data_IF_916026558801
#
_entry.id   IF_916026558801
#
_cell.length_a   1.000
_cell.length_b   1.000
_cell.length_c   1.000
_cell.angle_alpha   90.00
_cell.angle_beta   90.00
_cell.angle_gamma   90.00
#
_symmetry.space_group_name_H-M   'P 1'
#
loop_
_entity.id
_entity.type
_entity.pdbx_description
1 polymer ?
#
# COMPACT_ATOMS: atom_id res chain seq x y z
N UNK A 1 14.33 36.35 41.14
CA UNK A 1 14.28 36.32 39.89
C UNK A 1 13.19 34.76 39.75
N UNK A 2 12.03 34.39 39.15
CA UNK A 2 10.91 33.48 38.82
C UNK A 2 11.28 32.91 36.93
N UNK A 3 12.49 31.67 36.94
CA UNK A 3 12.27 31.47 35.88
C UNK A 3 11.48 31.38 34.85
N UNK A 4 10.89 32.07 33.89
CA UNK A 4 10.12 31.56 33.11
C UNK A 4 9.52 29.92 32.29
N UNK A 5 9.87 29.15 33.07
CA UNK A 5 9.42 27.59 32.57
C UNK A 5 8.06 27.53 31.75
N UNK A 6 7.29 28.25 31.97
CA UNK A 6 6.10 28.36 30.82
C UNK A 6 6.47 29.05 29.72
N UNK A 7 7.00 29.79 29.62
CA UNK A 7 7.30 30.78 27.97
C UNK A 7 8.79 29.59 27.08
N UNK A 8 9.50 29.27 27.97
CA UNK A 8 10.39 27.86 27.62
C UNK A 8 9.47 26.57 27.04
N UNK A 9 8.59 26.05 27.66
CA UNK A 9 7.85 24.63 27.32
C UNK A 9 6.87 24.98 26.28
N UNK A 10 6.35 26.32 26.13
CA UNK A 10 5.06 26.99 24.84
C UNK A 10 6.15 26.86 23.31
N UNK A 11 7.61 27.30 23.97
CA UNK A 11 8.31 27.45 22.80
C UNK A 11 8.79 26.07 22.08
N UNK A 12 9.50 25.44 23.34
CA UNK A 12 9.78 23.99 22.59
C UNK A 12 8.37 23.12 22.21
N UNK A 13 7.51 23.17 22.07
CA UNK A 13 6.15 22.81 21.67
C UNK A 13 6.27 22.97 19.79
N UNK A 14 6.11 24.52 19.68
CA UNK A 14 6.27 25.39 18.74
C UNK A 14 7.13 24.63 17.44
N UNK A 15 8.39 24.29 17.93
CA UNK A 15 9.35 23.76 17.54
C UNK A 15 9.09 22.61 17.18
N UNK A 16 8.70 21.67 18.18
CA UNK A 16 8.20 20.17 17.84
C UNK A 16 7.36 20.00 16.75
N UNK A 17 6.40 20.85 16.70
CA UNK A 17 5.63 20.52 16.03
C UNK A 17 5.79 21.12 14.32
N UNK A 18 6.50 22.34 14.50
CA UNK A 18 7.09 22.55 12.97
C UNK A 18 7.87 20.93 12.40
N UNK A 19 8.83 21.08 13.63
CA UNK A 19 9.75 19.86 12.85
C UNK A 19 9.22 18.60 12.67
N UNK A 20 7.80 18.04 12.82
CA UNK A 20 7.45 17.12 12.45
C UNK A 20 6.35 17.16 11.76
N UNK A 21 5.90 18.52 11.40
CA UNK A 21 4.84 18.56 10.12
C UNK A 21 6.50 18.74 9.04
N UNK A 22 7.89 19.50 9.24
CA UNK A 22 8.48 19.27 8.18
C UNK A 22 8.67 18.02 8.13
N UNK A 23 8.89 16.88 8.82
CA UNK A 23 8.90 15.30 8.45
C UNK A 23 7.90 14.65 7.57
N UNK A 24 6.37 15.83 7.74
CA UNK A 24 5.30 14.82 7.02
C UNK A 24 4.87 15.42 5.99
N UNK A 25 5.20 16.72 5.30
CA UNK A 25 5.13 16.88 4.42
C UNK A 25 5.63 16.34 3.12
N UNK A 26 7.09 16.36 3.15
CA UNK A 26 7.36 15.37 2.07
C UNK A 26 7.05 14.10 2.32
N UNK A 27 6.98 13.60 2.85
CA UNK A 27 6.22 11.78 3.59
C UNK A 27 4.57 11.25 2.98
N UNK A 28 3.92 12.56 2.63
CA UNK A 28 3.05 13.06 2.48
C UNK A 28 2.71 12.84 0.34
N UNK A 29 3.75 13.59 0.30
CA UNK A 29 4.38 13.85 -1.38
C UNK A 29 4.97 12.30 -1.90
N UNK A 30 6.12 11.81 -1.15
CA UNK A 30 6.67 10.94 -1.53
C UNK A 30 5.91 9.28 -2.15
N UNK A 31 4.85 9.43 -0.81
CA UNK A 31 3.81 8.79 -0.53
C UNK A 31 2.45 8.30 -1.60
N UNK A 32 2.45 9.78 -1.87
CA UNK A 32 1.29 9.58 -2.92
C UNK A 32 2.09 9.58 -3.99
N UNK A 33 3.29 9.71 -4.60
CA UNK A 33 4.19 9.68 -5.91
C UNK A 33 3.91 8.37 -5.91
N UNK A 34 4.84 7.80 -5.26
CA UNK A 34 5.34 6.60 -5.31
C UNK A 34 3.98 4.92 -5.03
N UNK A 35 3.56 5.57 -4.41
CA UNK A 35 2.00 4.55 -4.63
C UNK A 35 1.31 4.78 -6.12
N UNK A 36 1.14 6.23 -6.26
CA UNK A 36 0.50 6.17 -7.83
C UNK A 36 1.59 5.79 -8.82
N UNK A 37 2.73 5.25 -9.06
CA UNK A 37 3.78 5.00 -10.03
C UNK A 37 3.60 3.17 -9.79
N UNK A 38 3.30 2.61 -8.22
CA UNK A 38 3.73 1.44 -8.21
C UNK A 38 2.31 1.02 -8.40
N UNK A 39 1.41 1.53 -8.13
CA UNK A 39 0.33 1.22 -8.32
C UNK A 39 -0.24 0.69 -9.60
N UNK A 40 0.46 2.14 -10.34
CA UNK A 40 0.12 2.02 -11.92
C UNK A 40 1.00 0.60 -12.73
N UNK A 41 2.04 0.50 -12.54
CA UNK A 41 2.77 -0.41 -12.64
C UNK A 41 2.10 -1.85 -12.20
N UNK A 42 1.90 -2.02 -11.34
CA UNK A 42 0.88 -3.20 -10.32
C UNK A 42 -0.48 -3.74 -11.10
N UNK A 43 -1.32 -2.59 -11.35
CA UNK A 43 -2.55 -2.75 -11.80
C UNK A 43 -2.54 -3.36 -13.56
N UNK A 44 -1.71 -3.12 -14.66
CA UNK A 44 -1.32 -3.05 -16.03
C UNK A 44 -1.64 -4.38 -15.65
N UNK A 45 -0.67 -5.65 -15.22
CA UNK A 45 -1.27 -7.26 -15.86
C UNK A 45 -3.01 -7.40 -15.39
N UNK A 46 -3.12 -6.81 -14.07
CA UNK A 46 -4.75 -7.30 -13.73
C UNK A 46 -5.54 -6.90 -14.29
N UNK A 47 -5.40 -5.67 -15.23
CA UNK A 47 -6.24 -4.82 -16.29
C UNK A 47 -6.19 -5.84 -17.35
N UNK A 48 -5.18 -6.45 -17.57
CA UNK A 48 -5.14 -7.15 -19.14
C UNK A 48 -5.51 -8.37 -19.02
N UNK A 49 -5.81 -8.92 -18.08
CA UNK A 49 -6.34 -10.42 -17.38
C UNK A 49 -7.67 -9.68 -17.31
N UNK A 50 -8.42 -9.37 -17.15
CA UNK A 50 -9.47 -8.74 -16.84
C UNK A 50 -10.57 -8.09 -18.12
N UNK A 51 -9.77 -7.10 -19.11
CA UNK A 51 -10.06 -7.44 -20.06
C UNK A 51 -9.93 -8.54 -21.14
N UNK A 52 -9.05 -9.48 -21.51
CA UNK A 52 -9.30 -10.56 -21.89
C UNK A 52 -10.56 -11.57 -21.41
N UNK A 53 -10.46 -11.67 -20.55
CA UNK A 53 -11.84 -12.13 -19.52
C UNK A 53 -13.18 -11.42 -19.80
N UNK A 54 -13.36 -10.41 -20.51
CA UNK A 54 -15.00 -9.77 -20.46
C UNK A 54 -15.66 -9.15 -19.21
N UNK A 55 -14.65 -8.98 -18.76
CA UNK A 55 -15.35 -8.80 -17.16
C UNK A 55 -15.75 -7.18 -17.03
N UNK A 56 -16.46 -6.96 -17.01
CA UNK A 56 -17.74 -5.71 -16.13
C UNK A 56 -17.10 -4.47 -15.45
N UNK A 57 -16.97 -3.52 -16.04
CA UNK A 57 -16.33 -2.65 -14.98
C UNK A 57 -16.19 -2.31 -13.74
N UNK A 58 -17.74 -2.73 -12.83
CA UNK A 58 -17.21 -2.86 -11.50
C UNK A 58 -16.23 -3.45 -10.87
N UNK A 59 -15.95 -5.07 -12.00
CA UNK A 59 -14.47 -5.66 -11.11
C UNK A 59 -13.02 -4.68 -11.52
N UNK A 60 -13.16 -3.85 -12.44
CA UNK A 60 -12.40 -3.74 -12.59
C UNK A 60 -11.94 -2.16 -11.24
N UNK A 61 -12.80 -1.86 -11.03
CA UNK A 61 -13.17 -1.07 -10.09
C UNK A 61 -12.63 -1.35 -8.92
N UNK A 62 -13.40 -2.14 -8.54
CA UNK A 62 -13.08 -3.31 -7.35
C UNK A 62 -11.51 -4.21 -7.05
N UNK A 63 -10.69 -4.36 -7.95
CA UNK A 63 -9.61 -4.52 -8.39
C UNK A 63 -8.37 -3.87 -8.00
N UNK A 64 -9.11 -2.76 -8.73
CA UNK A 64 -7.83 -1.23 -8.42
C UNK A 64 -7.89 -0.63 -7.13
N UNK A 65 -9.09 -0.89 -6.49
CA UNK A 65 -9.19 -0.33 -5.18
C UNK A 65 -8.12 -1.35 -4.35
N UNK A 66 -8.60 -2.45 -4.63
CA UNK A 66 -8.34 -3.30 -3.41
C UNK A 66 -6.75 -4.15 -3.92
N UNK A 67 -5.96 -3.49 -5.07
CA UNK A 67 -4.69 -3.18 -5.15
C UNK A 67 -3.44 -2.25 -4.55
N UNK A 68 -4.42 -1.02 -3.73
CA UNK A 68 -3.91 0.23 -3.42
C UNK A 68 -3.17 -0.40 -1.96
N UNK A 69 -3.86 -1.11 -1.01
CA UNK A 69 -3.31 -1.22 0.36
C UNK A 69 -1.64 -2.33 0.27
N UNK A 70 -1.63 -2.83 -1.17
CA UNK A 70 -0.86 -4.14 -1.10
C UNK A 70 0.80 -3.01 -1.79
N UNK A 71 0.39 -2.12 -2.41
CA UNK A 71 1.33 -1.14 -2.79
C UNK A 71 1.45 -0.18 -1.78
N UNK A 72 0.58 0.09 -1.02
CA UNK A 72 1.01 1.37 0.56
C UNK A 72 1.99 0.73 1.70
N UNK A 73 1.96 -1.01 1.67
CA UNK A 73 2.67 -1.58 2.37
C UNK A 73 4.24 -1.74 2.15
N UNK A 74 4.49 -1.66 0.77
CA UNK A 74 5.89 -1.55 0.67
C UNK A 74 6.26 0.01 0.49
N UNK A 75 5.75 0.99 -0.15
CA UNK A 75 5.80 2.20 -0.34
C UNK A 75 5.93 3.13 1.10
N UNK A 76 4.81 2.53 1.89
CA UNK A 76 4.90 3.80 3.44
C UNK A 76 6.58 3.60 3.68
N UNK A 77 7.41 2.72 4.32
CA UNK A 77 8.87 2.73 4.80
C UNK A 77 9.67 3.59 4.19
N UNK A 78 10.05 3.19 2.35
CA UNK A 78 10.27 3.39 1.48
C UNK A 78 10.32 5.46 1.93
N UNK A 79 9.15 5.53 1.31
CA UNK A 79 8.80 7.31 1.32
C UNK A 79 8.86 7.66 2.64
N UNK A 80 9.03 6.98 3.71
CA UNK A 80 9.21 7.68 5.42
C UNK A 80 10.55 7.51 5.47
N UNK A 81 11.48 6.90 4.58
CA UNK A 81 13.31 6.94 4.49
C UNK A 81 13.34 8.13 3.77
N UNK A 82 12.61 8.22 2.13
CA UNK A 82 13.34 9.74 1.69
C UNK A 82 12.41 10.86 2.19
N UNK A 83 11.35 11.03 3.25
CA UNK A 83 11.54 11.78 3.56
C UNK A 83 12.18 12.30 4.38
N UNK A 84 12.68 11.39 5.58
CA UNK A 84 13.59 12.06 6.57
C UNK A 84 14.80 12.60 6.19
N UNK A 85 15.13 11.86 4.81
CA UNK A 85 16.76 12.29 4.14
C UNK A 85 16.51 13.57 3.80
N UNK A 86 15.12 13.82 3.08
CA UNK A 86 15.14 14.88 2.18
C UNK A 86 14.52 16.55 3.69
N UNK A 87 13.70 15.95 4.30
CA UNK A 87 13.78 17.02 5.47
C UNK A 87 14.76 17.57 6.70
N UNK A 88 15.83 16.47 6.67
CA UNK A 88 17.28 16.88 7.39
C UNK A 88 18.05 17.62 6.92
N UNK A 89 18.42 16.91 5.43
CA UNK A 89 19.23 17.89 4.45
C UNK A 89 18.58 19.80 4.25
N UNK A 90 17.15 20.11 4.02
CA UNK A 90 16.06 20.95 3.76
C UNK A 90 16.85 21.99 4.86
N UNK A 91 16.86 21.07 6.33
CA UNK A 91 16.83 22.04 7.62
C UNK A 91 18.90 22.07 7.44
N UNK A 92 19.29 21.39 7.33
CA UNK A 92 20.75 21.79 7.21
C UNK A 92 20.78 22.86 5.86
N UNK A 93 20.31 22.97 5.13
CA UNK A 93 20.77 23.59 3.99
C UNK A 93 20.30 25.17 3.90
N UNK A 94 19.19 25.54 4.49
CA UNK A 94 18.74 26.10 5.27
C UNK A 94 18.79 26.98 6.35
N UNK A 95 20.51 26.66 7.13
CA UNK A 95 20.58 26.67 8.32
C UNK A 95 19.91 26.69 9.15
N UNK A 96 18.44 25.99 9.51
CA UNK A 96 17.43 25.94 10.70
C UNK A 96 17.81 25.50 11.49
N UNK A 97 18.11 24.28 11.00
CA UNK A 97 19.26 23.49 12.55
C UNK A 97 20.33 24.25 13.33
N UNK A 98 20.89 25.45 12.72
CA UNK A 98 21.84 26.34 13.55
C UNK A 98 21.10 26.92 14.16
N UNK A 99 20.16 27.79 13.95
CA UNK A 99 19.48 28.52 14.22
C UNK A 99 18.39 27.83 15.68
N UNK A 100 17.93 26.93 15.48
CA UNK A 100 17.21 25.92 16.07
C UNK A 100 18.00 25.59 17.63
N UNK A 101 19.38 25.03 16.93
CA UNK A 101 19.80 24.84 18.55
C UNK A 101 20.71 25.97 19.11
N UNK A 102 20.65 26.87 18.10
CA UNK A 102 21.56 28.16 18.58
C UNK A 102 20.19 29.01 19.81
N UNK A 103 19.10 28.60 19.76
CA UNK A 103 17.69 29.16 20.61
C UNK A 103 17.80 28.13 22.02
N UNK A 104 18.46 26.97 21.97
CA UNK A 104 18.33 26.04 23.08
C UNK A 104 18.07 25.00 23.13
N UNK A 105 17.49 24.71 21.79
CA UNK A 105 16.54 23.42 21.17
C UNK A 105 17.94 22.01 21.57
N UNK A 106 18.01 20.99 22.26
CA UNK A 106 18.38 19.94 22.35
C UNK A 106 18.96 19.18 21.16
N UNK A 107 19.82 18.37 21.09
CA UNK A 107 19.83 17.65 19.60
C UNK A 107 19.17 16.65 19.95
N UNK A 108 19.21 16.17 21.38
CA UNK A 108 18.44 15.08 21.89
C UNK A 108 16.99 15.07 21.82
N UNK A 109 16.57 16.30 21.98
CA UNK A 109 14.82 16.83 21.27
C UNK A 109 14.68 16.50 20.50
N UNK A 110 15.17 17.07 19.01
CA UNK A 110 15.61 16.87 17.34
C UNK A 110 15.25 15.21 17.24
N UNK A 111 16.27 14.61 17.66
CA UNK A 111 16.21 12.77 17.77
C UNK A 111 15.13 12.33 17.87
N UNK A 112 14.39 13.07 18.89
CA UNK A 112 12.93 12.23 19.79
C UNK A 112 12.10 12.56 18.34
N UNK A 113 12.04 14.01 18.21
CA UNK A 113 10.76 13.95 17.59
C UNK A 113 10.92 13.23 16.10
N UNK A 114 12.37 12.92 15.13
CA UNK A 114 12.23 12.03 14.30
C UNK A 114 11.77 10.38 14.44
N UNK A 115 12.16 9.89 15.78
CA UNK A 115 11.46 8.52 16.28
C UNK A 115 10.20 8.66 16.37
N UNK A 116 9.47 9.78 17.26
CA UNK A 116 7.82 9.83 16.94
C UNK A 116 7.59 9.61 15.84
N UNK A 117 7.97 10.65 15.00
CA UNK A 117 7.23 10.49 13.21
C UNK A 117 7.28 8.65 12.66
N UNK A 118 8.75 8.33 12.96
CA UNK A 118 8.76 6.90 12.83
C UNK A 118 7.87 6.14 13.52
N UNK A 119 7.43 6.29 14.56
CA UNK A 119 6.37 5.32 15.55
C UNK A 119 4.96 5.68 14.81
N UNK A 120 4.83 6.47 14.45
CA UNK A 120 3.42 7.52 14.10
C UNK A 120 3.56 6.53 12.74
N UNK A 121 4.49 6.68 11.88
CA UNK A 121 4.51 5.85 10.33
C UNK A 121 4.76 4.16 10.56
N UNK A 122 4.98 3.77 11.57
CA UNK A 122 5.01 2.38 11.96
C UNK A 122 3.21 1.65 12.30
N UNK A 123 2.77 2.88 13.30
CA UNK A 123 1.42 2.59 13.57
C UNK A 123 0.68 2.69 12.45
N UNK A 124 0.49 3.46 11.68
CA UNK A 124 0.05 3.36 10.15
C UNK A 124 0.11 2.05 9.62
N UNK A 125 1.27 1.49 9.62
CA UNK A 125 1.37 0.47 8.44
C UNK A 125 1.49 -0.77 9.14
N UNK A 126 1.13 -0.79 10.78
CA UNK A 126 0.85 -1.79 11.31
C UNK A 126 -0.71 -1.95 11.17
N UNK A 127 -1.69 -1.12 11.22
CA UNK A 127 -2.89 -0.67 10.98
C UNK A 127 -3.52 -1.58 9.37
N UNK A 128 -2.74 -0.56 8.74
CA UNK A 128 -2.79 -1.41 7.23
C UNK A 128 -2.49 -2.87 7.39
N UNK A 129 -1.41 -3.52 7.54
CA UNK A 129 -1.06 -5.11 7.39
C UNK A 129 -1.89 -5.87 8.31
N UNK A 130 -2.77 -5.49 9.56
CA UNK A 130 -3.18 -6.26 10.10
C UNK A 130 -5.07 -6.11 9.79
N UNK A 131 -5.27 -5.33 9.28
CA UNK A 131 -6.76 -4.97 9.10
C UNK A 131 -7.44 -4.71 7.48
N UNK A 132 -6.46 -4.09 6.65
CA UNK A 132 -6.53 -3.59 5.16
C UNK A 132 -6.29 -4.61 4.59
N UNK A 133 -4.66 -5.03 4.51
CA UNK A 133 -4.30 -5.77 4.05
C UNK A 133 -4.58 -7.45 3.44
N UNK A 134 -5.00 -7.97 4.85
CA UNK A 134 -5.63 -9.17 4.34
C UNK A 134 -6.80 -9.01 4.08
N UNK A 135 -7.96 -8.20 3.89
CA UNK A 135 -9.50 -7.85 3.31
C UNK A 135 -8.90 -7.72 1.92
N UNK A 136 -8.09 -7.12 1.81
CA UNK A 136 -7.88 -6.64 0.01
C UNK A 136 -7.23 -8.00 -0.33
N UNK A 137 -6.48 -8.67 0.14
CA UNK A 137 -5.71 -9.60 -0.21
C UNK A 137 -6.85 -10.92 -0.81
N UNK A 138 -8.00 -11.18 0.34
CA UNK A 138 -8.61 -11.92 0.41
C UNK A 138 -10.00 -11.73 -0.89
N UNK A 139 -10.15 -10.65 -0.96
CA UNK A 139 -10.90 -10.08 -2.14
C UNK A 139 -10.54 -10.22 -3.28
N UNK A 140 -9.10 -9.70 -3.49
CA UNK A 140 -8.38 -9.85 -4.97
C UNK A 140 -8.63 -11.40 -5.13
N UNK A 141 -8.07 -12.19 -4.49
CA UNK A 141 -8.04 -13.76 -4.54
C UNK A 141 -9.42 -14.49 -5.23
N UNK A 142 -10.49 -14.00 -4.57
CA UNK A 142 -11.87 -14.91 -4.70
C UNK A 142 -12.59 -14.33 -6.03
N UNK A 143 -12.08 -12.42 -6.72
CA UNK A 143 -12.28 -12.21 -7.97
C UNK A 143 -11.48 -13.15 -9.38
N UNK A 144 -9.95 -13.16 -8.82
CA UNK A 144 -9.45 -14.35 -9.67
C UNK A 144 -9.54 -15.64 -9.59
N UNK A 145 -10.16 -16.40 -8.63
CA UNK A 145 -10.34 -17.42 -8.29
C UNK A 145 -11.76 -17.53 -9.37
N UNK A 146 -12.92 -16.89 -9.18
CA UNK A 146 -14.24 -17.07 -10.01
C UNK A 146 -13.89 -16.77 -11.27
N UNK A 147 -13.04 -15.37 -11.64
CA UNK A 147 -12.50 -15.35 -12.83
C UNK A 147 -11.70 -16.91 -13.86
N UNK A 148 -10.66 -17.45 -13.00
CA UNK A 148 -10.54 -18.52 -13.50
C UNK A 148 -11.55 -20.29 -13.53
N UNK A 149 -12.42 -20.38 -12.66
CA UNK A 149 -13.66 -21.52 -12.40
C UNK A 149 -14.54 -20.70 -14.06
N UNK A 150 -14.40 -19.74 -14.17
CA UNK A 150 -15.52 -19.49 -14.74
C UNK A 150 -14.62 -19.85 -16.28
N UNK A 151 -13.33 -19.85 -16.74
CA UNK A 151 -12.67 -19.99 -17.50
C UNK A 151 -12.71 -21.24 -18.18
N UNK A 152 -12.38 -22.29 -16.89
CA UNK A 152 -12.47 -23.65 -16.70
C UNK A 152 -13.38 -24.61 -17.80
N UNK A 153 -14.76 -24.00 -16.93
CA UNK A 153 -15.81 -23.93 -17.76
C UNK A 153 -16.34 -24.03 -18.72
N UNK A 154 -16.07 -22.75 -19.37
CA UNK A 154 -16.10 -22.16 -20.95
C UNK A 154 -15.37 -22.95 -22.02
N UNK A 155 -14.19 -23.38 -21.34
CA UNK A 155 -13.48 -24.04 -22.12
C UNK A 155 -13.77 -26.16 -22.72
N UNK A 156 -14.40 -25.97 -21.35
CA UNK A 156 -14.98 -27.77 -21.02
C UNK A 156 -15.73 -27.78 -22.55
N UNK A 157 -15.59 -28.10 -23.30
CA UNK A 157 -16.68 -28.46 -24.58
C UNK A 157 -17.12 -29.90 -24.52
N UNK A 158 -17.76 -30.16 -24.95
CA UNK A 158 -18.49 -31.62 -24.72
C UNK A 158 -17.74 -32.35 -25.69
N UNK A 159 -17.40 -33.49 -25.27
CA UNK A 159 -15.87 -34.04 -26.14
C UNK A 159 -14.56 -34.33 -26.54
N UNK A 160 -14.18 -33.55 -26.07
CA UNK A 160 -12.62 -33.10 -25.68
C UNK A 160 -11.89 -33.53 -24.81
N UNK A 161 -10.90 -34.27 -25.07
CA UNK A 161 -9.67 -34.50 -23.96
C UNK A 161 -9.11 -33.17 -23.70
N UNK A 162 -9.26 -32.90 -22.20
CA UNK A 162 -8.28 -32.20 -21.66
C UNK A 162 -7.36 -32.56 -20.48
N UNK A 163 -5.92 -32.30 -20.97
CA UNK A 163 -5.03 -32.54 -19.94
C UNK A 163 -4.57 -31.09 -19.00
N UNK A 164 -5.43 -30.92 -18.00
CA UNK A 164 -5.23 -29.79 -17.37
C UNK A 164 -3.81 -29.65 -16.71
N UNK A 165 -3.46 -31.17 -16.37
CA UNK A 165 -2.05 -31.21 -15.31
C UNK A 165 -1.17 -32.44 -16.60
N UNK A 166 0.16 -32.38 -16.52
CA UNK A 166 0.84 -33.62 -16.88
C UNK A 166 0.38 -34.72 -16.01
N UNK A 167 -0.17 -35.84 -16.83
CA UNK A 167 -0.85 -37.18 -16.49
C UNK A 167 -1.71 -37.68 -16.08
N UNK A 168 -3.02 -36.86 -16.49
CA UNK A 168 -4.30 -36.55 -16.22
C UNK A 168 -5.20 -36.06 -17.14
N UNK A 169 -6.04 -37.03 -17.79
CA UNK A 169 -6.89 -36.58 -19.19
C UNK A 169 -8.15 -36.74 -18.78
N UNK A 170 -9.04 -36.18 -18.37
CA UNK A 170 -10.26 -35.46 -18.06
C UNK A 170 -10.82 -36.02 -19.15
N UNK A 171 -12.36 -36.47 -19.74
CA UNK A 171 -12.99 -36.87 -20.78
C UNK A 171 -14.37 -36.00 -20.00
N UNK A 172 -15.09 -35.16 -20.55
CA UNK A 172 -16.13 -34.89 -20.20
C UNK A 172 -17.63 -35.22 -21.09
N UNK A 173 -18.03 -36.16 -21.27
CA UNK A 173 -18.91 -36.66 -22.13
C UNK A 173 -20.46 -35.86 -22.43
N UNK A 174 -20.69 -35.34 -21.76
CA UNK A 174 -21.79 -34.20 -21.69
C UNK A 174 -22.15 -32.98 -20.76
N UNK A 175 -22.38 -31.86 -20.90
CA UNK A 175 -23.20 -30.80 -20.05
C UNK A 175 -24.39 -30.61 -19.69
N UNK A 176 -24.79 -30.86 -18.72
CA UNK A 176 -26.24 -30.49 -18.30
C UNK A 176 -26.69 -28.94 -18.11
N UNK A 177 -27.48 -28.28 -18.51
CA UNK A 177 -27.53 -27.08 -18.53
C UNK A 177 -27.85 -25.95 -16.98
N UNK A 178 -27.23 -26.64 -16.02
CA UNK A 178 -26.64 -25.82 -14.83
C UNK A 178 -25.58 -26.99 -14.22
N UNK A 179 -24.95 -26.03 -14.02
CA UNK A 179 -23.51 -26.47 -13.45
C UNK A 179 -23.07 -27.63 -12.82
N UNK A 180 -23.35 -28.99 -13.55
CA UNK A 180 -23.73 -30.37 -13.26
C UNK A 180 -23.06 -30.89 -14.87
N UNK A 181 -21.93 -31.79 -14.02
CA UNK A 181 -21.36 -32.88 -15.57
C UNK A 181 -21.90 -34.10 -15.11
N UNK A 182 -21.78 -34.68 -16.11
CA UNK A 182 -22.36 -36.25 -16.24
C UNK A 182 -21.24 -36.67 -16.98
N UNK A 183 -20.97 -37.89 -16.63
CA UNK A 183 -20.12 -39.43 -16.75
C UNK A 183 -18.48 -38.11 -16.88
N UNK A 184 -17.81 -38.26 -15.23
CA UNK A 184 -16.98 -38.31 -15.38
C UNK A 184 -16.03 -39.05 -15.19
#
# INVERSE_FOLDING_TARGET
>A
MPKPLFIEKSFMKVISKYLYIELLKPFLIFSFTFIGILWLVQILPKLETLVLNKQPLGVFFNVAMHTIPQVAYFVIPVAAFFSTIYAINKLVSEAEIVAITSSGFSFISFTKIIFMFGISVSLILFLITFFVLPKSAFKLQSIFFDIEQNFGIKFIDSGKFLHPISGVTIYVRGKLEENQMTGV
#
